data_IF_208732833163
#
_entry.id   IF_208732833163
#
_cell.length_a   1.000
_cell.length_b   1.000
_cell.length_c   1.000
_cell.angle_alpha   90.00
_cell.angle_beta   90.00
_cell.angle_gamma   90.00
#
_symmetry.space_group_name_H-M   'P 1'
#
loop_
_entity.id
_entity.type
_entity.pdbx_description
1 polymer ?
#
# COMPACT_ATOMS: atom_id res chain seq x y z
N UNK A 1 1.73 -4.76 -20.58
CA UNK A 1 1.98 -5.87 -20.88
C UNK A 1 0.91 -6.84 -20.46
N UNK A 2 0.56 -7.16 -19.98
CA UNK A 2 -0.25 -8.70 -19.52
C UNK A 2 -1.77 -7.99 -20.21
N UNK A 3 -2.32 -6.61 -19.96
CA UNK A 3 -3.09 -6.47 -21.04
C UNK A 3 -2.99 -6.25 -22.54
N UNK A 4 -2.06 -6.03 -22.94
CA UNK A 4 -1.74 -5.97 -24.22
C UNK A 4 -1.97 -7.57 -24.81
N UNK A 5 -1.05 -8.29 -24.08
CA UNK A 5 -0.92 -10.25 -24.41
C UNK A 5 -2.56 -10.70 -24.10
N UNK A 6 -3.54 -10.46 -23.19
CA UNK A 6 -4.88 -10.38 -23.40
C UNK A 6 -5.42 -10.35 -24.47
N UNK A 7 -4.71 -9.33 -25.81
CA UNK A 7 -5.49 -9.29 -26.77
C UNK A 7 -5.19 -10.36 -27.67
N UNK A 8 -4.04 -10.90 -27.38
CA UNK A 8 -3.53 -12.20 -28.19
C UNK A 8 -4.87 -13.18 -28.36
N UNK A 9 -5.27 -13.99 -29.25
CA UNK A 9 -6.74 -14.74 -29.40
C UNK A 9 -6.12 -15.95 -28.53
N UNK A 10 -4.89 -16.57 -28.58
CA UNK A 10 -4.68 -17.63 -27.64
C UNK A 10 -4.46 -17.58 -26.25
N UNK A 11 -4.52 -16.16 -25.97
CA UNK A 11 -4.30 -15.77 -24.37
C UNK A 11 -5.69 -15.68 -23.90
N UNK A 12 -6.64 -14.87 -24.72
CA UNK A 12 -7.85 -14.63 -24.75
C UNK A 12 -8.73 -16.28 -24.69
N UNK A 13 -8.71 -17.18 -24.90
CA UNK A 13 -8.96 -18.49 -24.74
C UNK A 13 -8.29 -19.00 -23.56
N UNK A 14 -7.51 -19.08 -23.08
CA UNK A 14 -6.88 -19.24 -21.83
C UNK A 14 -7.64 -18.40 -20.72
N UNK A 15 -7.94 -17.23 -20.79
CA UNK A 15 -8.78 -16.21 -19.92
C UNK A 15 -9.94 -17.17 -19.78
N UNK A 16 -10.44 -17.03 -20.92
CA UNK A 16 -12.01 -17.91 -20.99
C UNK A 16 -11.95 -19.14 -20.43
N UNK A 17 -11.28 -20.05 -20.47
CA UNK A 17 -11.08 -21.60 -20.00
C UNK A 17 -11.09 -21.17 -18.33
N UNK A 18 -10.39 -20.47 -17.98
CA UNK A 18 -10.36 -19.99 -16.28
C UNK A 18 -11.40 -19.56 -16.07
N UNK A 19 -12.10 -18.48 -16.99
CA UNK A 19 -13.59 -18.10 -16.00
C UNK A 19 -14.31 -19.52 -16.52
N UNK A 20 -14.63 -20.33 -17.18
CA UNK A 20 -15.56 -21.57 -17.54
C UNK A 20 -14.98 -22.69 -16.56
N UNK A 21 -13.75 -22.67 -16.01
CA UNK A 21 -13.61 -23.63 -15.00
C UNK A 21 -13.71 -22.73 -13.69
N UNK A 22 -14.09 -21.81 -13.08
CA UNK A 22 -14.46 -21.24 -12.17
C UNK A 22 -16.20 -21.53 -12.38
N UNK A 23 -16.76 -21.15 -13.65
CA UNK A 23 -18.03 -21.14 -13.34
C UNK A 23 -18.54 -23.18 -12.86
N UNK A 24 -17.35 -23.82 -13.50
CA UNK A 24 -17.83 -24.99 -13.53
C UNK A 24 -16.97 -26.12 -11.87
N UNK A 25 -16.55 -25.27 -10.95
CA UNK A 25 -16.23 -25.51 -10.02
C UNK A 25 -17.37 -25.03 -8.65
N UNK A 26 -17.81 -23.26 -9.18
CA UNK A 26 -19.01 -23.34 -8.56
C UNK A 26 -20.45 -24.21 -8.64
N UNK A 27 -20.70 -24.17 -9.85
CA UNK A 27 -21.84 -25.35 -10.40
C UNK A 27 -21.84 -26.65 -9.82
N UNK A 28 -20.66 -27.41 -9.74
CA UNK A 28 -20.10 -27.99 -9.22
C UNK A 28 -19.88 -28.70 -7.78
N UNK A 29 -19.79 -27.13 -6.57
CA UNK A 29 -20.15 -27.18 -5.13
C UNK A 29 -21.87 -26.93 -4.78
N UNK A 30 -22.51 -25.82 -5.73
CA UNK A 30 -23.50 -25.55 -5.46
C UNK A 30 -24.80 -27.14 -5.57
N UNK A 31 -24.26 -28.21 -6.90
CA UNK A 31 -24.77 -29.43 -6.87
C UNK A 31 -24.52 -30.07 -5.74
N UNK A 32 -23.14 -30.53 -5.34
CA UNK A 32 -22.71 -31.29 -4.42
C UNK A 32 -23.52 -30.72 -2.61
N UNK A 33 -23.91 -29.27 -2.55
CA UNK A 33 -24.78 -28.51 -1.24
C UNK A 33 -26.20 -29.35 -1.80
N UNK A 34 -26.62 -28.85 -2.94
CA UNK A 34 -28.32 -29.45 -2.78
C UNK A 34 -28.73 -31.03 -2.83
N UNK A 35 -27.42 -31.64 -3.47
CA UNK A 35 -27.68 -33.42 -3.17
C UNK A 35 -27.14 -33.56 -1.49
N UNK A 36 -26.72 -33.16 -1.47
CA UNK A 36 -26.27 -33.46 0.15
C UNK A 36 -26.84 -33.30 1.52
N UNK A 37 -27.02 -31.91 1.46
CA UNK A 37 -27.67 -31.16 2.35
C UNK A 37 -29.37 -30.79 2.16
N UNK A 38 -29.59 -30.92 0.51
CA UNK A 38 -31.07 -30.87 0.54
C UNK A 38 -31.25 -28.98 0.62
N UNK A 39 -30.50 -28.39 0.54
CA UNK A 39 -30.16 -26.90 0.38
C UNK A 39 -29.51 -26.41 0.01
N UNK A 40 -29.49 -25.12 -0.77
CA UNK A 40 -28.38 -24.83 -1.26
C UNK A 40 -27.64 -23.48 0.24
N UNK A 41 -26.42 -24.37 0.46
CA UNK A 41 -25.74 -23.24 1.87
C UNK A 41 -24.61 -22.98 0.97
N UNK A 42 -24.22 -21.86 0.62
CA UNK A 42 -23.09 -21.37 0.29
C UNK A 42 -21.69 -21.23 1.07
N UNK A 43 -21.65 -21.61 2.17
CA UNK A 43 -21.11 -21.80 3.14
C UNK A 43 -19.52 -21.16 3.26
N UNK A 44 -20.09 -19.41 3.03
CA UNK A 44 -19.57 -18.52 2.78
C UNK A 44 -18.95 -18.08 4.34
N UNK A 45 -19.89 -18.94 5.51
CA UNK A 45 -19.05 -18.57 7.09
C UNK A 45 -17.73 -18.84 7.15
N UNK A 46 -16.84 -19.70 6.34
CA UNK A 46 -15.42 -19.66 6.27
C UNK A 46 -14.84 -18.65 5.63
N UNK A 47 -15.46 -18.17 4.77
CA UNK A 47 -14.79 -16.63 4.27
C UNK A 47 -14.80 -15.91 5.73
N UNK A 48 -15.87 -15.47 5.89
CA UNK A 48 -15.96 -14.36 6.87
C UNK A 48 -15.76 -14.30 8.09
N UNK A 49 -15.59 -15.51 8.73
CA UNK A 49 -14.61 -16.24 9.70
C UNK A 49 -13.39 -15.63 9.57
N UNK A 50 -12.72 -16.13 8.05
CA UNK A 50 -10.82 -15.63 7.41
C UNK A 50 -11.27 -14.18 7.41
N UNK A 51 -11.78 -13.36 7.40
CA UNK A 51 -11.97 -11.74 7.44
C UNK A 51 -13.07 -11.53 8.60
N UNK A 52 -12.39 -11.90 9.71
CA UNK A 52 -13.37 -11.68 10.81
C UNK A 52 -12.19 -10.44 11.27
N UNK A 53 -12.92 -9.34 12.25
CA UNK A 53 -12.44 -8.20 13.12
C UNK A 53 -12.16 -7.51 11.88
N UNK A 54 -12.35 -6.93 10.23
CA UNK A 54 -12.02 -6.00 9.85
C UNK A 54 -12.06 -4.94 10.46
N UNK A 55 -12.90 -4.62 10.63
CA UNK A 55 -13.27 -3.05 11.39
C UNK A 55 -12.31 -2.73 12.01
N UNK A 56 -11.83 -3.36 12.81
CA UNK A 56 -10.74 -3.35 13.56
C UNK A 56 -8.99 -3.29 12.86
N UNK A 57 -9.12 -4.17 11.92
CA UNK A 57 -7.98 -4.10 11.09
C UNK A 57 -8.02 -2.48 10.11
N UNK A 58 -9.06 -2.26 9.46
CA UNK A 58 -9.42 -0.64 8.80
C UNK A 58 -8.92 0.38 9.88
N UNK A 59 -9.32 -0.16 11.52
CA UNK A 59 -8.96 1.42 12.12
C UNK A 59 -7.44 0.89 11.88
N UNK A 60 -7.00 0.18 12.61
CA UNK A 60 -5.17 0.08 12.72
C UNK A 60 -4.75 0.92 11.28
N UNK A 61 -5.36 0.33 10.36
CA UNK A 61 -4.81 0.76 8.85
C UNK A 61 -4.74 2.29 8.75
N UNK A 62 -5.72 3.12 8.71
CA UNK A 62 -6.10 4.06 9.17
C UNK A 62 -5.48 4.95 9.79
N UNK A 63 -5.24 4.35 10.85
CA UNK A 63 -3.89 4.90 12.01
C UNK A 63 -2.40 5.05 11.30
N UNK A 64 -2.20 3.98 10.61
CA UNK A 64 -1.24 3.87 10.49
C UNK A 64 -0.81 4.60 9.11
N UNK A 65 -1.92 4.57 8.30
CA UNK A 65 -1.60 5.67 6.81
C UNK A 65 -1.38 6.85 7.44
N UNK A 66 -2.28 7.45 8.50
CA UNK A 66 -2.20 8.77 9.02
C UNK A 66 -1.13 8.77 9.82
N UNK A 67 -0.36 8.07 10.38
CA UNK A 67 1.00 8.22 11.02
C UNK A 67 1.67 8.48 9.77
N UNK A 68 2.10 7.48 9.38
CA UNK A 68 2.70 7.78 8.11
C UNK A 68 2.65 8.85 7.24
N UNK A 69 1.83 9.44 7.03
CA UNK A 69 1.46 10.25 6.22
C UNK A 69 2.16 11.79 6.89
N UNK A 70 1.81 12.08 7.84
CA UNK A 70 2.24 12.92 8.80
C UNK A 70 3.51 13.03 9.43
N UNK A 71 3.98 12.15 10.35
CA UNK A 71 5.33 11.86 10.78
C UNK A 71 6.45 12.06 9.81
N UNK A 72 6.01 11.10 8.36
CA UNK A 72 7.45 11.13 7.45
C UNK A 72 7.37 12.30 6.88
N UNK A 73 6.36 13.22 6.54
CA UNK A 73 6.12 14.23 5.82
C UNK A 73 7.01 15.48 6.57
N UNK A 74 6.29 15.50 8.28
CA UNK A 74 6.86 16.56 8.99
C UNK A 74 8.25 16.26 9.28
N UNK A 75 8.62 14.76 8.91
CA UNK A 75 9.93 14.59 9.41
C UNK A 75 10.76 15.91 9.19
N UNK A 76 10.47 14.89 7.22
CA UNK A 76 11.32 15.33 5.89
C UNK A 76 11.55 17.09 6.06
N UNK A 77 10.73 17.62 6.13
CA UNK A 77 9.96 19.18 6.45
C UNK A 77 10.97 19.83 7.30
N UNK A 78 10.76 19.53 8.66
CA UNK A 78 11.64 20.43 9.70
C UNK A 78 12.84 19.75 9.60
N UNK A 79 13.32 18.66 9.00
CA UNK A 79 15.18 18.47 8.71
C UNK A 79 15.19 19.11 7.63
N UNK A 80 14.68 19.74 6.52
CA UNK A 80 15.07 20.68 5.20
C UNK A 80 14.86 22.08 5.76
N UNK A 81 14.30 22.21 6.38
CA UNK A 81 13.68 24.22 6.86
C UNK A 81 14.96 24.26 8.35
N UNK A 82 15.04 23.19 9.38
CA UNK A 82 16.14 23.46 10.34
C UNK A 82 17.42 23.56 9.91
N UNK A 83 17.76 23.01 8.78
CA UNK A 83 19.61 22.83 8.31
C UNK A 83 19.88 24.07 7.85
N UNK A 84 19.36 25.23 7.53
CA UNK A 84 19.91 26.14 7.41
C UNK A 84 20.20 26.64 8.76
N UNK A 85 19.87 26.28 9.97
CA UNK A 85 19.93 27.39 10.96
C UNK A 85 21.17 26.36 11.90
N UNK A 86 21.51 25.10 11.50
CA UNK A 86 23.02 24.48 12.11
C UNK A 86 23.44 23.77 11.39
N UNK A 87 24.27 24.88 10.87
CA UNK A 87 25.46 24.71 9.79
C UNK A 87 26.66 24.33 10.37
N UNK A 88 26.89 24.78 11.46
CA UNK A 88 28.03 24.34 12.56
C UNK A 88 28.72 22.79 12.70
N UNK A 89 27.35 22.19 12.89
CA UNK A 89 27.34 21.11 13.51
C UNK A 89 26.66 20.05 12.72
N UNK A 90 26.66 20.52 10.93
CA UNK A 90 25.57 19.67 10.10
C UNK A 90 25.59 17.60 10.31
N UNK A 91 26.59 17.41 10.44
CA UNK A 91 26.88 15.90 10.57
C UNK A 91 25.96 15.17 11.52
N UNK A 92 26.30 15.86 12.74
CA UNK A 92 25.76 15.29 14.12
C UNK A 92 24.03 15.48 13.83
N UNK A 93 23.87 16.90 13.57
CA UNK A 93 22.45 16.67 13.36
C UNK A 93 21.76 16.19 12.21
N UNK A 94 22.59 15.58 11.45
CA UNK A 94 22.39 14.73 10.26
C UNK A 94 22.41 13.62 10.93
N UNK A 95 23.12 12.57 11.46
CA UNK A 95 23.24 11.53 12.34
C UNK A 95 21.84 11.66 13.28
N UNK A 96 21.33 12.41 13.87
CA UNK A 96 20.45 12.68 15.02
C UNK A 96 19.16 12.50 13.99
N UNK A 97 18.71 13.08 13.08
CA UNK A 97 17.46 12.67 12.28
C UNK A 97 17.42 10.85 11.50
N UNK A 98 19.06 10.85 11.66
CA UNK A 98 18.85 9.43 10.96
C UNK A 98 18.28 8.36 12.10
N UNK A 99 19.03 8.31 13.03
CA UNK A 99 18.83 7.09 14.47
C UNK A 99 17.29 7.97 14.69
N UNK A 100 17.01 9.17 14.67
CA UNK A 100 15.30 9.26 14.79
C UNK A 100 14.50 8.29 13.90
N UNK A 101 14.64 8.68 12.38
CA UNK A 101 14.29 7.68 11.68
C UNK A 101 14.22 6.00 11.59
N UNK A 102 15.34 5.62 12.01
CA UNK A 102 15.27 3.91 12.16
C UNK A 102 14.92 3.62 13.60
N UNK A 103 14.81 4.84 14.33
CA UNK A 103 13.62 4.39 15.38
C UNK A 103 12.52 4.19 15.38
N UNK A 104 11.64 5.28 14.42
CA UNK A 104 10.42 5.56 13.82
C UNK A 104 10.56 4.16 12.91
N UNK A 105 11.12 3.48 12.38
CA UNK A 105 11.22 1.94 11.71
C UNK A 105 10.54 1.05 12.51
N UNK A 106 11.98 0.73 13.23
CA UNK A 106 10.98 -0.12 14.60
C UNK A 106 10.32 -0.03 15.40
N UNK A 107 10.01 0.95 15.98
CA UNK A 107 8.22 1.14 16.23
C UNK A 107 7.42 0.67 15.29
N UNK A 108 7.19 1.18 13.73
CA UNK A 108 6.92 0.74 12.83
C UNK A 108 5.95 -0.45 12.41
N UNK A 109 7.60 -1.37 12.77
CA UNK A 109 7.47 -2.55 12.41
C UNK A 109 6.89 -3.19 13.91
N UNK A 110 6.75 -2.85 15.66
CA UNK A 110 6.80 -4.08 16.31
C UNK A 110 4.94 -3.47 16.54
N UNK A 111 4.67 -2.38 16.59
CA UNK A 111 3.29 -1.78 16.85
C UNK A 111 2.07 -2.45 16.08
N UNK A 112 2.07 -2.50 14.79
CA UNK A 112 1.20 -3.27 14.28
C UNK A 112 1.16 -4.63 14.49
N UNK A 113 2.32 -5.57 14.75
CA UNK A 113 2.44 -7.01 15.06
C UNK A 113 1.83 -7.10 16.46
N UNK A 114 2.26 -6.13 17.14
CA UNK A 114 1.79 -6.47 18.72
C UNK A 114 0.13 -5.63 18.73
N UNK A 115 -0.52 -5.69 17.88
CA UNK A 115 -1.86 -5.21 17.66
C UNK A 115 -2.49 -6.21 16.92
N UNK A 116 -2.02 -6.94 16.32
CA UNK A 116 -2.42 -8.48 15.61
C UNK A 116 -2.34 -8.74 16.26
N UNK A 117 -1.66 -9.58 17.60
CA UNK A 117 -1.60 -10.66 18.98
C UNK A 117 -2.74 -10.19 19.87
N UNK A 118 -2.18 -9.26 19.80
CA UNK A 118 -3.35 -9.11 21.29
C UNK A 118 -4.84 -9.09 20.52
N UNK A 119 -4.84 -8.46 19.38
CA UNK A 119 -6.56 -9.03 18.82
C UNK A 119 -7.02 -10.34 18.67
N UNK A 120 -6.19 -11.39 18.38
CA UNK A 120 -6.47 -12.46 18.10
C UNK A 120 -7.00 -12.27 16.56
N UNK A 121 -6.26 -11.66 15.34
CA UNK A 121 -7.04 -11.80 13.82
C UNK A 121 -6.54 -13.23 13.52
N UNK A 122 -7.34 -12.95 12.68
CA UNK A 122 -8.12 -14.55 11.68
C UNK A 122 -6.77 -14.25 10.82
N UNK A 123 -6.06 -14.95 9.53
CA UNK A 123 -5.02 -15.21 8.99
C UNK A 123 -5.02 -13.94 7.80
N UNK A 124 -6.29 -14.11 7.13
CA UNK A 124 -6.83 -13.19 6.12
C UNK A 124 -6.78 -11.87 6.57
N UNK A 125 -7.33 -11.13 7.39
CA UNK A 125 -7.42 -9.73 8.43
C UNK A 125 -5.62 -9.48 8.47
N UNK A 126 -5.16 -10.78 9.17
CA UNK A 126 -3.75 -10.21 9.81
C UNK A 126 -2.46 -9.84 8.65
N UNK A 127 -2.95 -10.78 7.56
CA UNK A 127 -2.31 -10.58 6.24
C UNK A 127 -2.83 -8.97 5.82
N UNK A 128 -3.63 -8.91 5.54
CA UNK A 128 -4.11 -7.45 5.03
C UNK A 128 -3.26 -6.36 5.71
N UNK A 129 -3.04 -5.95 6.98
CA UNK A 129 -2.55 -5.41 7.97
C UNK A 129 -0.95 -5.55 8.17
N UNK A 130 -0.24 -6.80 7.34
CA UNK A 130 1.21 -7.17 7.15
C UNK A 130 1.24 -6.17 5.76
N UNK A 131 0.65 -6.75 5.08
CA UNK A 131 1.17 -6.60 3.41
C UNK A 131 0.41 -4.92 3.61
N UNK A 132 -0.33 -4.19 4.11
CA UNK A 132 -0.10 -2.70 4.47
C UNK A 132 1.11 -1.83 5.02
N UNK A 133 1.45 -2.91 6.05
CA UNK A 133 2.25 -2.13 6.66
C UNK A 133 3.41 -2.31 6.05
N UNK A 134 4.34 -3.25 5.12
CA UNK A 134 5.09 -3.11 4.47
C UNK A 134 5.22 -2.34 3.47
N UNK A 135 3.90 -1.84 2.95
CA UNK A 135 3.38 -1.18 1.54
C UNK A 135 4.41 0.16 2.19
N UNK A 136 3.51 0.79 3.43
CA UNK A 136 3.53 1.83 3.68
C UNK A 136 5.10 2.01 4.20
N UNK A 137 6.13 1.23 4.89
CA UNK A 137 7.48 1.16 5.37
C UNK A 137 8.17 1.53 3.61
N UNK A 138 8.16 0.63 2.88
CA UNK A 138 8.45 0.72 1.37
C UNK A 138 8.36 2.10 0.92
N UNK A 139 7.21 2.84 1.25
CA UNK A 139 7.17 4.13 0.46
C UNK A 139 7.42 4.95 1.31
N UNK A 140 7.60 5.06 2.62
CA UNK A 140 8.23 6.15 3.46
C UNK A 140 9.92 6.45 3.44
N UNK A 141 10.13 5.35 3.24
CA UNK A 141 11.86 5.19 3.18
C UNK A 141 11.94 5.53 1.72
N UNK A 142 11.42 5.17 0.57
CA UNK A 142 11.71 5.75 -0.85
C UNK A 142 10.98 7.32 -1.11
N UNK A 143 10.32 7.68 -0.36
CA UNK A 143 10.01 9.41 0.15
C UNK A 143 10.98 10.28 0.72
N UNK A 144 11.96 9.07 1.69
CA UNK A 144 13.12 10.03 2.72
C UNK A 144 13.91 10.00 1.88
N UNK A 145 14.47 8.82 1.03
CA UNK A 145 15.60 8.91 0.53
C UNK A 145 15.66 10.07 -0.70
N UNK A 146 14.41 9.65 -1.45
CA UNK A 146 14.75 10.69 -2.96
C UNK A 146 14.72 11.82 -2.37
N UNK A 147 14.35 12.86 -1.46
CA UNK A 147 14.07 13.93 -1.18
C UNK A 147 15.20 14.24 -0.10
N UNK A 148 16.03 13.99 0.40
CA UNK A 148 17.18 13.74 1.19
C UNK A 148 18.36 14.08 -0.41
N UNK A 149 18.42 13.19 -0.80
CA UNK A 149 19.16 13.40 -2.57
C UNK A 149 19.06 14.63 -2.98
N UNK A 150 17.61 15.05 -3.00
CA UNK A 150 17.27 15.99 -4.23
C UNK A 150 17.95 17.18 -3.72
N UNK A 151 17.72 17.29 -2.54
CA UNK A 151 17.94 18.39 -1.21
C UNK A 151 20.11 18.91 -1.40
N UNK A 152 20.56 17.30 -1.16
CA UNK A 152 21.88 17.69 -1.13
C UNK A 152 22.07 18.17 -2.31
N UNK A 153 21.99 17.87 -3.55
CA UNK A 153 22.07 18.33 -4.94
C UNK A 153 21.74 19.59 -5.33
N UNK A 154 20.59 20.04 -4.80
CA UNK A 154 19.97 21.55 -4.61
C UNK A 154 21.21 22.48 -3.79
N UNK A 155 21.71 22.17 -2.96
CA UNK A 155 22.47 22.48 -2.01
C UNK A 155 24.05 22.49 -2.88
N UNK A 156 24.39 21.42 -3.57
CA UNK A 156 26.10 21.81 -4.19
C UNK A 156 25.57 22.48 -5.04
N UNK A 157 24.64 22.53 -5.71
CA UNK A 157 24.27 23.40 -6.92
C UNK A 157 23.52 25.16 -6.64
N UNK A 158 24.37 25.66 -5.21
CA UNK A 158 23.61 26.49 -4.56
C UNK A 158 22.30 26.98 -4.77
N UNK A 159 21.36 26.03 -4.97
CA UNK A 159 19.99 26.67 -5.20
C UNK A 159 19.31 26.45 -3.36
N UNK A 160 18.18 27.36 -3.34
CA UNK A 160 17.41 27.14 -2.24
C UNK A 160 16.85 25.64 -2.04
N UNK A 161 17.05 24.90 -0.50
CA UNK A 161 16.66 23.72 -0.23
C UNK A 161 14.49 24.17 -0.95
N UNK A 162 14.38 23.12 -1.74
CA UNK A 162 12.91 22.44 -2.04
C UNK A 162 12.38 21.78 -1.08
N UNK A 163 11.43 22.43 -0.70
CA UNK A 163 10.22 21.74 0.47
C UNK A 163 9.14 20.84 -0.31
N UNK A 164 9.23 19.38 -0.02
CA UNK A 164 8.11 18.48 -0.59
C UNK A 164 6.54 18.91 -0.47
N UNK A 165 6.03 19.28 -1.58
CA UNK A 165 4.54 19.31 -1.54
C UNK A 165 4.06 18.44 -1.08
N UNK A 166 3.05 18.16 0.10
CA UNK A 166 2.45 17.57 0.81
C UNK A 166 1.23 16.52 -0.18
N UNK A 167 0.76 17.61 -0.85
CA UNK A 167 -0.20 16.71 -2.00
C UNK A 167 0.21 15.88 -3.41
N UNK A 168 1.53 15.75 -3.37
CA UNK A 168 2.01 15.19 -4.47
C UNK A 168 2.33 14.23 -3.31
N UNK A 169 2.57 13.72 -2.02
CA UNK A 169 3.62 12.99 -1.31
C UNK A 169 1.91 12.39 -0.70
N UNK A 170 0.73 13.22 -0.27
CA UNK A 170 -0.68 12.13 -0.38
C UNK A 170 -0.77 11.38 -1.82
N UNK A 171 -0.84 12.12 -2.98
CA UNK A 171 -0.73 11.10 -3.89
C UNK A 171 0.17 9.94 -3.85
N UNK A 172 1.26 9.31 -3.54
CA UNK A 172 2.19 9.16 -3.97
C UNK A 172 1.88 7.62 -3.12
N UNK A 173 1.45 7.97 -2.00
CA UNK A 173 0.66 7.03 -0.68
C UNK A 173 -0.47 6.35 -1.23
N UNK A 174 -1.08 6.13 -2.29
CA UNK A 174 -2.21 5.41 -3.17
C UNK A 174 -1.51 4.77 -4.74
N UNK A 175 -0.72 5.73 -4.95
CA UNK A 175 -0.06 5.68 -6.45
C UNK A 175 0.33 3.56 -6.21
N UNK A 176 0.51 2.95 -7.56
CA UNK A 176 0.29 2.12 -7.85
C UNK A 176 2.20 1.21 -7.66
N UNK A 177 3.08 2.27 -6.85
CA UNK A 177 4.39 2.63 -7.26
C UNK A 177 5.13 2.30 -5.59
N UNK A 178 6.44 1.87 -6.04
CA UNK A 178 6.72 1.98 -4.22
C UNK A 178 8.24 3.42 -4.47
N UNK A 179 8.14 3.88 -5.62
CA UNK A 179 9.40 5.02 -6.08
C UNK A 179 8.71 5.91 -6.39
N UNK A 180 8.99 6.98 -5.29
CA UNK A 180 8.52 8.41 -4.99
C UNK A 180 9.27 9.33 -6.04
N UNK A 181 8.12 10.22 -6.82
CA UNK A 181 8.58 11.32 -7.92
C UNK A 181 7.72 12.23 -7.63
N UNK A 182 8.33 13.90 -7.78
CA UNK A 182 7.03 14.53 -7.64
C UNK A 182 6.39 14.81 -9.06
N UNK A 183 6.83 14.02 -10.22
CA UNK A 183 5.30 13.97 -11.47
C UNK A 183 5.42 12.48 -11.60
N UNK A 184 4.21 12.05 -11.82
CA UNK A 184 3.95 10.68 -12.54
C UNK A 184 3.59 11.02 -13.69
N UNK A 185 3.55 10.31 -14.92
CA UNK A 185 3.33 10.27 -15.99
C UNK A 185 1.09 10.32 -15.76
N UNK A 186 0.47 10.61 -16.15
CA UNK A 186 -0.83 11.13 -16.15
C UNK A 186 -1.57 10.57 -17.37
N UNK A 187 -2.39 9.81 -17.35
CA UNK A 187 -3.47 9.47 -18.32
C UNK A 187 -4.30 10.66 -18.48
N UNK A 188 -5.23 11.61 -19.36
CA UNK A 188 -5.37 12.43 -19.88
C UNK A 188 -7.16 12.37 -19.62
N UNK A 189 -7.80 10.87 -19.14
CA UNK A 189 -9.06 10.73 -19.10
C UNK A 189 -8.88 9.50 -17.83
N UNK A 190 -10.05 9.22 -17.25
CA UNK A 190 -10.24 8.17 -16.23
C UNK A 190 -11.12 7.65 -17.05
N UNK A 191 -10.67 5.99 -17.43
CA UNK A 191 -12.35 5.13 -18.51
C UNK A 191 -12.76 4.49 -16.78
N UNK A 192 -13.63 4.86 -16.26
CA UNK A 192 -15.03 4.34 -15.37
C UNK A 192 -15.11 2.74 -15.41
N UNK A 193 -15.37 2.37 -16.81
CA UNK A 193 -16.05 1.32 -17.40
C UNK A 193 -14.46 0.12 -16.99
N UNK A 194 -13.29 0.73 -17.19
CA UNK A 194 -12.33 -0.25 -17.41
C UNK A 194 -11.99 -0.30 -15.79
N UNK A 195 -12.21 0.60 -14.96
CA UNK A 195 -11.62 0.23 -13.61
C UNK A 195 -13.03 -0.34 -12.92
N UNK A 196 -14.14 -0.14 -13.30
CA UNK A 196 -14.95 -1.05 -12.88
C UNK A 196 -15.16 -2.81 -13.28
N UNK A 197 -14.84 -2.76 -14.39
CA UNK A 197 -14.32 -4.11 -14.65
C UNK A 197 -13.26 -4.91 -14.35
N UNK A 198 -12.28 -4.25 -14.38
CA UNK A 198 -11.06 -4.68 -13.50
C UNK A 198 -11.12 -4.73 -11.56
N UNK A 199 -12.07 -3.80 -11.39
CA UNK A 199 -12.55 -4.29 -10.00
C UNK A 199 -13.23 -5.58 -9.80
N UNK A 200 -14.65 -5.80 -10.77
CA UNK A 200 -14.95 -7.06 -10.46
C UNK A 200 -14.30 -8.43 -11.17
N UNK A 201 -13.34 -8.43 -11.86
CA UNK A 201 -12.69 -9.29 -11.94
C UNK A 201 -11.56 -9.83 -10.56
N UNK A 202 -11.36 -8.79 -9.79
CA UNK A 202 -10.97 -8.73 -8.47
C UNK A 202 -11.52 -9.56 -7.40
N UNK A 203 -12.75 -9.32 -7.42
CA UNK A 203 -14.12 -9.49 -6.83
C UNK A 203 -13.99 -11.20 -7.00
N UNK A 204 -14.40 -10.81 -7.95
CA UNK A 204 -14.90 -12.54 -8.53
C UNK A 204 -13.61 -13.44 -8.47
#
# INVERSE_FOLDING_TARGET
>A
VLTDLFQISHIQTLRNVFAATLIILFLHDTIEDIVNDGRLNLRFDVMFESFGKLHIALFIWLLMQLATSILVFFGVYCWANSRNSFKKNLKAYDMAWLFSYISYLIIFLILPCHQIEKHQFPVASALIVLLEQMRQMMKAHSFVRENIRKNLLLIESKNASVCPDYSKYLYFLFAPTLIYKDEYPRTTTIHWDYVLRMFGQVLA
#
